data_IF_156952454656
#
_entry.id   IF_156952454656
#
_cell.length_a   1.000
_cell.length_b   1.000
_cell.length_c   1.000
_cell.angle_alpha   90.00
_cell.angle_beta   90.00
_cell.angle_gamma   90.00
#
_symmetry.space_group_name_H-M   'P 1'
#
loop_
_entity.id
_entity.type
_entity.pdbx_description
1 polymer ?
#
# COMPACT_ATOMS: atom_id res chain seq x y z
N UNK A 1 8.39 8.33 -16.31
CA UNK A 1 8.91 7.55 -15.30
C UNK A 1 7.15 6.94 -16.44
N UNK A 2 8.10 5.45 -17.03
CA UNK A 2 7.41 4.39 -17.50
C UNK A 2 6.63 3.55 -16.50
N UNK A 3 5.78 3.41 -16.56
CA UNK A 3 4.63 2.76 -15.70
C UNK A 3 5.28 0.78 -15.37
N UNK A 4 5.91 0.84 -16.37
CA UNK A 4 7.03 -0.62 -16.05
C UNK A 4 7.64 -0.33 -15.08
N UNK A 5 8.32 0.05 -14.35
CA UNK A 5 9.32 0.50 -13.02
C UNK A 5 8.23 0.32 -11.64
N UNK A 6 6.90 0.28 -11.84
CA UNK A 6 6.29 -0.15 -10.84
C UNK A 6 6.03 -1.20 -10.69
N UNK A 7 6.28 -2.04 -11.80
CA UNK A 7 5.22 -3.86 -11.92
C UNK A 7 6.47 -4.56 -10.59
N UNK A 8 7.44 -4.63 -10.33
CA UNK A 8 8.33 -5.14 -8.93
C UNK A 8 7.00 -4.87 -7.91
N UNK A 9 7.09 -3.35 -7.15
CA UNK A 9 6.30 -3.31 -6.59
C UNK A 9 5.21 -3.51 -6.40
N UNK A 10 4.15 -3.48 -7.08
CA UNK A 10 2.85 -3.91 -7.12
C UNK A 10 2.51 -5.56 -7.14
N UNK A 11 3.44 -6.20 -7.83
CA UNK A 11 3.74 -7.43 -7.39
C UNK A 11 3.95 -7.92 -6.00
N UNK A 12 5.13 -7.13 -5.10
CA UNK A 12 5.51 -7.73 -4.23
C UNK A 12 4.04 -7.14 -3.20
N UNK A 13 3.73 -6.13 -3.45
CA UNK A 13 1.71 -6.07 -2.66
C UNK A 13 1.09 -7.08 -2.93
N UNK A 14 1.27 -7.15 -4.11
CA UNK A 14 0.05 -8.30 -4.35
C UNK A 14 0.50 -10.06 -4.09
N UNK A 15 1.27 -10.20 -3.54
CA UNK A 15 2.02 -11.45 -2.64
C UNK A 15 1.28 -11.37 -1.35
N UNK A 16 1.38 -10.09 -0.75
CA UNK A 16 1.08 -9.99 0.62
C UNK A 16 -0.11 -9.34 1.23
N UNK A 17 -1.02 -8.97 -0.38
CA UNK A 17 -2.22 -8.23 0.11
C UNK A 17 -3.18 -9.11 -0.83
N UNK A 18 -4.09 -10.42 -0.50
CA UNK A 18 -4.40 -11.34 -1.40
C UNK A 18 -6.20 -10.37 -1.53
N UNK A 19 -5.89 -10.71 -2.37
CA UNK A 19 -7.68 -10.19 -2.72
C UNK A 19 -8.01 -8.77 -2.79
N UNK A 20 -7.08 -7.83 -2.20
CA UNK A 20 -7.16 -6.38 -2.39
C UNK A 20 -7.01 -5.53 -3.44
N UNK A 21 -6.68 -5.80 -4.80
CA UNK A 21 -6.19 -5.34 -5.83
C UNK A 21 -6.36 -3.62 -5.73
N UNK A 22 -8.01 -3.59 -5.77
CA UNK A 22 -8.43 -1.76 -5.16
C UNK A 22 -7.55 -1.04 -4.52
N UNK A 23 -7.34 -1.61 -3.04
CA UNK A 23 -6.47 -1.30 -2.02
C UNK A 23 -4.99 -0.84 -2.64
N UNK A 24 -4.49 -2.02 -3.22
CA UNK A 24 -2.94 -1.85 -3.56
C UNK A 24 -3.14 -0.66 -4.94
N UNK A 25 -4.19 -0.44 -5.87
CA UNK A 25 -3.80 0.47 -7.04
C UNK A 25 -4.21 1.43 -5.99
N UNK A 26 -4.94 2.02 -5.38
CA UNK A 26 -4.99 3.49 -4.38
C UNK A 26 -4.28 3.78 -3.84
N UNK A 27 -2.98 2.79 -3.58
CA UNK A 27 -1.74 2.95 -2.44
C UNK A 27 -0.97 3.64 -3.75
N UNK A 28 -0.76 2.95 -4.87
CA UNK A 28 0.02 3.24 -5.68
C UNK A 28 0.09 4.85 -6.59
N UNK A 29 -1.05 4.85 -6.47
CA UNK A 29 -1.60 6.21 -7.06
C UNK A 29 -1.70 7.29 -5.85
N UNK A 30 -1.41 6.96 -5.01
CA UNK A 30 -1.46 8.00 -3.03
C UNK A 30 0.16 8.30 -3.32
N UNK A 31 0.94 7.18 -3.87
CA UNK A 31 2.45 7.20 -3.65
C UNK A 31 2.84 8.32 -5.20
N UNK A 32 2.65 8.37 -6.24
CA UNK A 32 2.97 9.09 -7.46
C UNK A 32 2.54 9.97 -7.16
N UNK A 33 1.57 10.28 -6.67
CA UNK A 33 0.82 11.76 -6.63
C UNK A 33 0.79 12.61 -5.35
N UNK A 34 2.57 11.75 -4.44
CA UNK A 34 2.66 12.53 -3.36
C UNK A 34 1.59 12.78 -2.40
N UNK A 35 0.31 12.12 -2.22
CA UNK A 35 -0.97 12.26 -1.64
C UNK A 35 -0.74 11.56 0.12
N UNK A 36 -2.06 11.77 0.42
CA UNK A 36 -3.03 11.04 1.85
C UNK A 36 -3.62 10.18 1.14
N UNK A 37 -3.85 8.95 2.17
CA UNK A 37 -4.65 7.48 1.71
C UNK A 37 -5.57 7.52 3.03
N UNK A 38 -6.46 7.93 3.00
CA UNK A 38 -7.34 6.85 4.18
C UNK A 38 -8.11 5.68 3.92
N UNK A 39 -7.72 4.61 4.57
CA UNK A 39 -8.13 3.41 4.14
C UNK A 39 -9.17 2.92 5.28
N UNK A 40 -10.30 2.98 5.01
CA UNK A 40 -11.82 2.35 5.24
C UNK A 40 -11.97 0.79 4.67
N UNK A 41 -12.34 0.52 6.18
CA UNK A 41 -12.83 -1.01 5.33
C UNK A 41 -12.85 -1.73 6.97
N UNK A 42 -13.73 -2.87 6.92
CA UNK A 42 -13.94 -4.36 8.32
C UNK A 42 -12.40 -4.56 8.54
N UNK A 43 -12.76 -4.32 9.80
CA UNK A 43 -11.07 -4.97 10.33
C UNK A 43 -10.77 -6.37 9.73
N UNK A 44 -9.65 -6.62 10.14
CA UNK A 44 -8.74 -8.16 9.90
C UNK A 44 -8.63 -8.12 7.92
N UNK A 45 -9.15 -6.91 7.03
CA UNK A 45 -8.69 -7.38 5.63
C UNK A 45 -7.47 -6.34 5.56
N UNK A 46 -6.33 -6.58 5.87
CA UNK A 46 -5.02 -6.79 5.60
C UNK A 46 -4.36 -4.99 5.78
N UNK A 47 -5.16 -4.18 6.14
CA UNK A 47 -4.99 -2.43 5.60
C UNK A 47 -3.43 -2.34 6.33
N UNK A 48 -3.56 -2.65 7.99
CA UNK A 48 -2.09 -2.39 8.29
C UNK A 48 -1.01 -2.88 7.45
N UNK A 49 -1.40 -4.58 7.15
CA UNK A 49 -0.16 -5.35 6.11
C UNK A 49 0.24 -4.65 4.69
N UNK A 50 -0.83 -4.17 4.01
CA UNK A 50 -0.90 -3.51 3.18
C UNK A 50 0.01 -1.91 3.35
N UNK A 51 -0.01 -1.24 4.26
CA UNK A 51 1.01 -0.22 4.33
C UNK A 51 1.91 -0.37 5.13
N UNK A 52 2.64 -1.67 5.69
CA UNK A 52 3.61 -2.08 5.81
C UNK A 52 4.67 -3.12 4.45
N UNK A 53 3.55 -3.81 3.42
CA UNK A 53 4.06 -3.78 2.39
C UNK A 53 4.89 -2.84 0.96
N UNK A 54 3.85 -1.95 1.76
CA UNK A 54 3.91 -0.67 0.47
C UNK A 54 5.58 0.18 1.25
N UNK A 55 5.79 0.18 2.23
CA UNK A 55 6.80 0.32 3.59
C UNK A 55 7.87 -0.13 2.74
N UNK A 56 7.87 -1.58 3.22
CA UNK A 56 8.91 -2.54 2.65
C UNK A 56 9.26 -2.37 1.49
N UNK A 57 8.84 -2.32 0.37
CA UNK A 57 8.54 -2.45 -1.21
C UNK A 57 9.58 -1.05 -1.23
N UNK A 58 9.63 0.44 -0.92
CA UNK A 58 10.22 1.54 -1.11
C UNK A 58 11.25 1.81 -0.91
N UNK A 59 11.67 0.73 0.91
CA UNK A 59 12.66 1.16 1.38
C UNK A 59 12.33 2.02 2.10
N UNK A 60 10.88 2.50 2.81
CA UNK A 60 10.47 3.01 3.37
C UNK A 60 10.30 3.05 5.19
N UNK A 61 10.02 4.19 5.91
CA UNK A 61 9.73 4.28 7.23
C UNK A 61 8.53 3.61 7.27
N UNK A 62 7.60 2.39 8.17
CA UNK A 62 6.31 2.45 8.62
C UNK A 62 5.96 3.19 10.00
N UNK A 63 5.12 4.27 10.54
CA UNK A 63 5.10 4.45 11.82
C UNK A 63 3.60 3.72 11.72
N UNK A 64 3.10 3.58 12.83
CA UNK A 64 1.78 3.33 13.08
C UNK A 64 1.23 4.49 14.79
N UNK A 65 0.20 5.46 14.34
CA UNK A 65 0.12 6.45 15.43
C UNK A 65 -1.74 5.78 15.49
N UNK A 66 -2.12 5.61 16.83
CA UNK A 66 -3.22 4.72 17.86
C UNK A 66 -4.19 6.13 17.86
N UNK A 67 -5.74 6.65 17.31
CA UNK A 67 -6.59 7.49 18.20
C UNK A 67 -6.61 6.59 19.25
N UNK A 68 -7.15 7.25 20.26
CA UNK A 68 -7.92 6.68 21.57
C UNK A 68 -10.02 6.95 20.92
#
# INVERSE_FOLDING_TARGET
MDATHLNPLREHLACRVIGQTGLVNSMLVCLLSDGHLLVEGMPGLAKTTAVKALAEGIEGDFHRIQFT
#
